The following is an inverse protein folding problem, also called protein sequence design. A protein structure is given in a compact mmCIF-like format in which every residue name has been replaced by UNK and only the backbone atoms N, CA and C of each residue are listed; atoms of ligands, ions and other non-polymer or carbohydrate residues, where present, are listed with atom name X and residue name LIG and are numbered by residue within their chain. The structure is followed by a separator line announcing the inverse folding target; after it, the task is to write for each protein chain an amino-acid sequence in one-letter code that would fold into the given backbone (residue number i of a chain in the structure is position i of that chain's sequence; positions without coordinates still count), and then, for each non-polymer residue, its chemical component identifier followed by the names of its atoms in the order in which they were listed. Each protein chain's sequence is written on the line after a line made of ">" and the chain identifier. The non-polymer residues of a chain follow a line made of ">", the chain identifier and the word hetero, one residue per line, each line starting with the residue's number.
data_IF_491222649368
#
_entry.id   IF_491222649368
#
_cell.length_a   1.000
_cell.length_b   1.000
_cell.length_c   1.000
_cell.angle_alpha   90.00
_cell.angle_beta   90.00
_cell.angle_gamma   90.00
#
_symmetry.space_group_name_H-M   'P 1'
#
loop_
_entity.id
_entity.type
_entity.pdbx_description
1 polymer ?
#
# COMPACT_ATOMS: atom_id res chain seq x y z
N UNK A 1 -10.20 -0.13 -35.71
CA UNK A 1 -9.17 -1.39 -34.95
C UNK A 1 -8.56 -0.66 -33.77
N UNK A 2 -8.46 -1.37 -32.68
CA UNK A 2 -7.93 -0.57 -31.49
C UNK A 2 -5.81 -1.01 -31.79
N UNK A 3 -5.10 -0.04 -31.89
CA UNK A 3 -4.03 -0.46 -31.89
C UNK A 3 -3.27 -1.25 -30.72
N UNK A 4 -3.47 -0.33 -29.62
CA UNK A 4 -3.24 -0.94 -27.88
C UNK A 4 -4.47 -0.85 -27.06
N UNK A 5 -3.98 -1.85 -25.94
CA UNK A 5 -4.89 -1.91 -24.96
C UNK A 5 -4.59 -2.18 -23.89
N UNK A 6 -4.41 -0.75 -22.64
CA UNK A 6 -3.66 -0.74 -21.51
C UNK A 6 -4.73 -1.45 -20.84
N UNK A 7 -3.95 -2.58 -20.04
CA UNK A 7 -4.76 -3.06 -18.75
C UNK A 7 -3.87 -1.95 -17.42
N UNK A 8 -5.33 -2.00 -16.17
CA UNK A 8 -4.91 -1.71 -14.79
C UNK A 8 -4.36 -2.90 -14.59
N UNK A 9 -2.90 -2.99 -13.40
CA UNK A 9 -2.78 -4.02 -12.45
C UNK A 9 -4.00 -4.54 -11.55
N UNK A 10 -3.76 -3.76 -10.62
CA UNK A 10 -4.26 -3.82 -9.36
C UNK A 10 -5.96 -3.22 -9.36
N UNK A 11 -6.88 -4.45 -9.13
CA UNK A 11 -8.46 -4.64 -9.21
C UNK A 11 -8.98 -5.11 -10.76
N UNK A 12 -8.09 -4.94 -11.97
CA UNK A 12 -8.49 -5.77 -13.12
C UNK A 12 -7.40 -6.79 -13.37
N UNK A 13 -6.09 -7.29 -13.38
CA UNK A 13 -5.44 -8.66 -13.28
C UNK A 13 -4.92 -9.38 -12.04
N UNK A 14 -4.74 -8.32 -10.96
CA UNK A 14 -4.26 -9.39 -9.73
C UNK A 14 -5.31 -8.26 -8.56
N UNK A 15 -5.94 -9.19 -7.62
CA UNK A 15 -6.14 -8.45 -6.60
C UNK A 15 -5.16 -8.22 -5.41
N UNK A 16 -4.47 -6.96 -5.49
CA UNK A 16 -3.21 -6.69 -4.82
C UNK A 16 -3.82 -6.06 -3.70
N UNK A 17 -4.93 -5.83 -3.55
CA UNK A 17 -5.57 -4.95 -2.34
C UNK A 17 -5.17 -6.02 -0.71
N UNK A 18 -5.66 -6.76 -0.80
CA UNK A 18 -5.13 -7.73 0.66
C UNK A 18 -3.87 -7.49 0.99
N UNK A 19 -3.45 -7.74 0.04
CA UNK A 19 -1.49 -7.85 0.57
C UNK A 19 -0.86 -6.64 0.88
N UNK A 20 -1.49 -5.51 -0.07
CA UNK A 20 -0.87 -3.62 -0.04
C UNK A 20 -1.75 -3.28 1.93
N UNK A 21 -2.80 -4.39 2.22
CA UNK A 21 -3.47 -3.61 3.38
C UNK A 21 -2.63 -4.58 4.35
N UNK A 22 -2.16 -5.76 4.33
CA UNK A 22 -1.83 -6.74 5.15
C UNK A 22 0.15 -6.05 5.84
N UNK A 23 0.97 -5.76 4.70
CA UNK A 23 1.67 -4.82 4.59
C UNK A 23 1.35 -3.35 5.14
N UNK A 24 0.56 -2.76 5.59
CA UNK A 24 0.37 -1.30 5.94
C UNK A 24 0.44 -1.77 7.45
N UNK A 25 -0.25 -2.51 8.07
CA UNK A 25 -1.24 -3.44 8.90
C UNK A 25 0.47 -4.08 9.74
N UNK A 26 1.30 -4.67 9.01
CA UNK A 26 2.80 -5.22 9.63
C UNK A 26 3.29 -3.91 9.69
N UNK A 27 3.74 -2.96 9.12
CA UNK A 27 4.13 -1.68 9.10
C UNK A 27 3.55 -0.87 10.50
N UNK A 28 2.16 -0.85 10.89
CA UNK A 28 1.35 0.02 11.89
C UNK A 28 1.31 -0.99 13.40
N UNK A 29 2.08 -2.70 13.26
CA UNK A 29 1.67 -3.25 14.74
C UNK A 29 3.65 -3.15 15.12
N UNK A 30 4.62 -2.70 13.87
CA UNK A 30 5.57 -2.38 14.27
C UNK A 30 6.07 -1.42 15.01
N UNK A 31 5.27 0.22 14.67
CA UNK A 31 5.22 0.68 15.42
C UNK A 31 4.21 0.71 16.70
N UNK A 32 3.88 -0.01 16.96
CA UNK A 32 2.95 -0.12 18.13
C UNK A 32 1.46 0.53 17.77
N UNK A 33 1.04 0.67 16.83
CA UNK A 33 0.29 1.29 16.17
C UNK A 33 -1.45 0.30 15.93
N UNK A 34 -2.50 0.48 16.12
CA UNK A 34 -3.67 -0.07 15.87
C UNK A 34 -4.12 -0.80 14.46
N UNK A 35 -4.11 -1.74 14.23
CA UNK A 35 -4.38 -2.01 12.31
C UNK A 35 -5.85 -1.47 12.23
N UNK A 36 -5.92 -0.87 10.90
CA UNK A 36 -6.63 -0.54 10.24
C UNK A 36 -7.34 -1.57 9.63
N UNK A 37 -9.20 -1.49 9.27
CA UNK A 37 -10.14 -1.87 8.83
C UNK A 37 -9.24 -2.45 7.76
N UNK A 38 -9.39 -3.53 6.80
CA UNK A 38 -9.40 -4.02 5.55
C UNK A 38 -9.97 -2.96 4.33
N UNK A 39 -11.40 -3.03 5.03
CA UNK A 39 -12.31 -2.55 4.00
C UNK A 39 -11.55 -0.58 3.96
N UNK A 40 -11.39 -0.16 5.14
CA UNK A 40 -11.17 0.78 4.55
C UNK A 40 -9.42 1.17 3.44
N UNK A 41 -8.76 0.26 3.68
CA UNK A 41 -7.58 -0.18 2.97
C UNK A 41 -7.58 -0.64 1.49
N UNK A 42 -8.92 -1.02 1.82
CA UNK A 42 -9.00 -1.32 0.05
C UNK A 42 -9.34 -0.34 -1.44
N UNK A 43 -10.00 1.04 -0.61
CA UNK A 43 -10.63 2.23 -1.27
C UNK A 43 -9.30 2.97 -1.70
N UNK A 44 -8.05 2.78 -1.07
CA UNK A 44 -6.77 3.28 -0.99
C UNK A 44 -5.63 2.77 -1.95
N UNK A 45 -5.74 1.22 -2.05
CA UNK A 45 -5.21 0.41 -2.59
C UNK A 45 -4.61 1.06 -4.52
N UNK A 46 -5.12 1.88 -5.10
CA UNK A 46 -5.35 2.72 -6.17
C UNK A 46 -4.55 3.20 -6.17
N UNK A 47 -4.05 3.99 -5.08
CA UNK A 47 -3.23 4.88 -5.11
C UNK A 47 -1.72 4.71 -4.67
N UNK A 48 -1.76 3.42 -4.50
CA UNK A 48 0.15 2.88 -4.20
C UNK A 48 0.27 2.92 -2.41
N UNK A 49 1.60 2.57 -2.58
CA UNK A 49 2.06 2.86 -1.31
C UNK A 49 2.06 4.16 -1.05
N UNK A 50 2.70 5.25 -1.58
CA UNK A 50 1.79 6.72 -1.31
C UNK A 50 0.72 6.91 -0.75
N UNK A 51 -0.76 6.37 -0.96
CA UNK A 51 -1.66 6.72 -0.45
C UNK A 51 -1.84 6.10 0.94
N UNK A 52 -1.13 4.60 0.43
CA UNK A 52 -1.70 3.38 1.56
C UNK A 52 -0.76 4.36 3.15
N UNK A 53 0.44 5.02 2.96
CA UNK A 53 1.01 5.48 3.99
C UNK A 53 1.17 6.81 4.38
N UNK A 54 0.08 7.67 3.17
CA UNK A 54 -0.66 8.55 4.15
C UNK A 54 -2.14 8.35 4.76
N UNK A 55 -2.22 7.37 4.69
CA UNK A 55 -3.67 7.00 5.58
C UNK A 55 -3.64 5.89 6.81
N UNK A 56 -2.31 5.26 6.67
CA UNK A 56 -2.06 4.71 7.39
C UNK A 56 -0.68 4.92 8.16
N UNK A 57 0.13 6.02 8.11
CA UNK A 57 0.76 6.81 8.91
C UNK A 57 0.72 8.25 8.95
N UNK A 58 0.09 8.95 8.37
CA UNK A 58 -0.12 10.40 7.95
C UNK A 58 1.25 11.00 7.18
N UNK A 59 1.89 10.13 6.51
CA UNK A 59 3.13 10.38 5.67
C UNK A 59 2.51 10.67 4.56
N UNK A 60 3.71 12.02 4.18
CA UNK A 60 3.95 12.97 2.69
C UNK A 60 5.09 13.00 2.16
N UNK A 61 5.08 12.37 1.30
CA UNK A 61 6.58 12.61 0.21
C UNK A 61 7.48 13.83 0.82
N UNK A 62 7.69 14.98 1.17
CA UNK A 62 8.13 15.88 1.77
C UNK A 62 8.63 15.63 3.21
N UNK A 63 8.26 14.42 4.10
CA UNK A 63 7.92 14.13 5.49
C UNK A 63 10.16 13.12 5.20
N UNK A 64 10.39 13.93 6.33
CA UNK A 64 11.70 13.17 6.34
C UNK A 64 12.34 12.02 6.52
N UNK A 65 11.37 11.57 6.98
CA UNK A 65 11.19 9.49 7.13
C UNK A 65 10.84 8.85 5.52
N UNK A 66 9.55 9.94 5.32
CA UNK A 66 8.95 9.05 3.88
C UNK A 66 9.66 8.13 3.56
N UNK A 67 10.76 8.24 3.10
CA UNK A 67 11.96 7.33 2.26
C UNK A 67 12.12 6.16 2.61
N UNK A 68 12.42 6.14 4.21
CA UNK A 68 12.49 4.86 5.05
C UNK A 68 11.03 4.33 5.28
N UNK A 69 9.82 4.79 5.39
CA UNK A 69 8.68 4.13 5.85
C UNK A 69 8.30 3.42 4.33
N UNK A 70 8.76 4.45 3.32
CA UNK A 70 8.11 3.73 2.12
C UNK A 70 8.95 2.57 1.80
N UNK A 71 10.02 2.20 1.91
CA UNK A 71 10.84 1.37 1.82
C UNK A 71 10.44 -0.08 2.82
N UNK A 72 10.64 0.76 3.64
CA UNK A 72 10.11 -0.39 4.94
C UNK A 72 8.31 -1.31 4.39
N UNK A 73 7.58 -0.23 3.56
CA UNK A 73 6.29 -0.88 3.07
C UNK A 73 6.63 -1.70 2.01
N UNK A 74 7.63 -1.56 1.18
CA UNK A 74 7.69 -2.22 0.14
C UNK A 74 8.48 -3.51 0.81
N UNK A 75 9.16 -3.54 1.58
CA UNK A 75 10.00 -5.07 1.92
C UNK A 75 8.84 -5.84 2.81
N UNK A 76 7.68 -4.90 3.65
CA UNK A 76 6.65 -5.41 3.79
C UNK A 76 5.54 -6.32 2.98
N UNK A 77 5.79 -6.11 2.09
CA UNK A 77 4.86 -6.76 0.88
C UNK A 77 5.61 -8.00 0.40
N UNK A 78 6.93 -7.87 -0.34
CA UNK A 78 7.73 -9.10 -0.48
C UNK A 78 8.19 -9.88 0.71
N UNK A 79 7.47 -9.94 1.88
CA UNK A 79 7.54 -10.92 2.59
C UNK A 79 6.34 -12.40 2.63
N UNK A 80 5.76 -11.89 1.42
CA UNK A 80 4.49 -13.43 1.43
C UNK A 80 5.36 -13.79 0.04
N UNK A 81 5.59 -15.46 0.67
CA UNK A 81 5.90 -16.31 -0.19
C UNK A 81 5.48 -17.37 0.36
#
# INVERSE_FOLDING_TARGET
>A
MFEAVLFDLDGTFADTAPDLAAALNRLRSDLGLAALPAARLRSLTSQGARGMLKAGLDMQQGDPDYAEFHDRFLLSLAVEN
#
